data_IF_071724893368
#
_entry.id   IF_071724893368
#
_cell.length_a   1.000
_cell.length_b   1.000
_cell.length_c   1.000
_cell.angle_alpha   90.00
_cell.angle_beta   90.00
_cell.angle_gamma   90.00
#
_symmetry.space_group_name_H-M   'P 1'
#
loop_
_entity.id
_entity.type
_entity.pdbx_description
1 polymer ?
#
# COMPACT_ATOMS: atom_id res chain seq x y z
N UNK A 1 21.06 6.56 22.11
CA UNK A 1 20.27 5.58 21.26
C UNK A 1 18.71 5.67 20.99
N UNK A 2 18.10 4.97 19.50
CA UNK A 2 17.20 5.53 19.08
C UNK A 2 16.01 4.50 19.58
N UNK A 3 15.64 4.55 20.92
CA UNK A 3 15.19 3.62 21.97
C UNK A 3 13.49 3.61 20.74
N UNK A 4 13.32 1.73 20.11
CA UNK A 4 12.43 1.33 19.79
C UNK A 4 11.09 1.33 20.01
N UNK A 5 9.83 1.93 20.30
CA UNK A 5 8.77 1.25 20.64
C UNK A 5 8.78 0.70 19.82
N UNK A 6 7.45 -0.25 20.03
CA UNK A 6 6.82 -1.30 18.88
C UNK A 6 5.37 -1.10 19.54
N UNK A 7 4.41 -1.15 18.65
CA UNK A 7 2.71 -0.93 18.54
C UNK A 7 2.29 -2.48 18.22
N UNK A 8 1.42 -2.42 18.87
CA UNK A 8 0.73 -3.52 18.25
C UNK A 8 -0.64 -3.12 17.24
N UNK A 9 -0.94 -3.31 16.37
CA UNK A 9 -2.28 -2.27 15.62
C UNK A 9 -3.37 -3.51 15.05
N UNK A 10 -4.78 -3.41 15.55
CA UNK A 10 -5.86 -4.51 15.38
C UNK A 10 -6.79 -3.66 14.59
N UNK A 11 -6.33 -4.07 12.72
CA UNK A 11 -7.39 -4.24 11.76
C UNK A 11 -7.94 -4.08 10.46
N UNK A 12 -8.62 -4.04 9.83
CA UNK A 12 -8.70 -5.05 8.69
C UNK A 12 -7.75 -5.28 7.88
N UNK A 13 -7.29 -6.49 7.65
CA UNK A 13 -6.31 -6.74 6.36
C UNK A 13 -7.14 -6.23 4.89
N UNK A 14 -7.45 -5.81 5.06
CA UNK A 14 -8.03 -5.14 3.22
C UNK A 14 -7.61 -3.61 3.27
N UNK A 15 -7.32 -3.16 4.23
CA UNK A 15 -6.43 -1.98 4.48
C UNK A 15 -5.17 -1.70 3.64
N UNK A 16 -4.48 -2.76 3.75
CA UNK A 16 -2.84 -3.08 3.04
C UNK A 16 -3.43 -4.11 2.15
N UNK A 17 -4.58 -3.91 1.29
CA UNK A 17 -4.85 -4.38 -0.02
C UNK A 17 -4.60 -3.71 -1.26
N UNK A 18 -3.74 -3.82 -2.25
CA UNK A 18 -3.90 -3.14 -3.58
C UNK A 18 -5.21 -2.87 -3.85
N UNK A 19 -5.90 -1.57 -4.11
CA UNK A 19 -6.44 -1.20 -4.84
C UNK A 19 -6.98 -2.04 -6.44
N UNK A 20 -5.83 -2.44 -7.02
CA UNK A 20 -6.34 -2.99 -8.44
C UNK A 20 -5.97 -4.69 -8.81
N UNK A 21 -5.43 -4.98 -7.94
CA UNK A 21 -5.27 -6.69 -7.51
C UNK A 21 -6.00 -7.63 -6.16
N UNK A 22 -6.42 -6.28 -5.18
CA UNK A 22 -7.09 -6.90 -4.58
C UNK A 22 -6.45 -7.68 -3.43
N UNK A 23 -4.83 -8.02 -3.61
CA UNK A 23 -3.86 -8.81 -2.76
C UNK A 23 -3.24 -8.04 -2.05
N UNK A 24 -2.56 -8.35 -0.59
CA UNK A 24 -2.22 -7.60 0.12
C UNK A 24 -1.00 -7.29 -0.59
N UNK A 25 -0.81 -6.26 -0.14
CA UNK A 25 0.31 -5.25 -0.61
C UNK A 25 1.79 -5.76 0.04
N UNK A 26 2.77 -5.71 -1.46
CA UNK A 26 4.26 -6.09 -0.99
C UNK A 26 4.45 -4.67 -1.39
N UNK A 27 5.91 -4.73 -0.50
CA UNK A 27 7.16 -3.58 -1.52
C UNK A 27 7.52 -3.65 -2.61
N UNK A 28 7.74 -2.29 -3.28
CA UNK A 28 7.54 -0.91 -3.03
C UNK A 28 5.92 -0.60 -3.31
N UNK A 29 5.82 0.29 -1.92
CA UNK A 29 4.18 0.54 -2.15
C UNK A 29 4.12 1.84 -2.43
N UNK A 30 3.29 2.27 -3.38
CA UNK A 30 2.48 3.39 -3.85
C UNK A 30 1.42 4.26 -3.62
N UNK A 31 1.61 5.04 -3.28
CA UNK A 31 0.02 5.79 -2.66
C UNK A 31 -0.19 6.93 -3.54
N UNK A 32 -1.46 7.46 -4.28
CA UNK A 32 -1.96 8.32 -4.68
C UNK A 32 -2.18 9.60 -3.47
N UNK A 33 -2.56 10.60 -4.39
CA UNK A 33 -3.09 11.77 -3.09
C UNK A 33 -4.23 11.80 -2.36
N UNK A 34 -5.25 10.89 -3.13
CA UNK A 34 -6.24 10.29 -2.59
C UNK A 34 -6.21 8.81 -1.26
N UNK A 35 -5.04 8.95 -1.11
CA UNK A 35 -4.75 7.73 -0.14
C UNK A 35 -5.10 6.34 -0.67
N UNK A 36 -5.24 6.26 -1.88
CA UNK A 36 -5.26 4.97 -2.30
C UNK A 36 -3.91 3.92 -2.69
N UNK A 37 -3.38 2.93 -2.10
CA UNK A 37 -2.22 2.03 -1.93
C UNK A 37 -2.60 1.00 -2.98
N UNK A 38 -1.40 0.76 -4.18
CA UNK A 38 -1.17 0.38 -4.99
C UNK A 38 0.55 -0.60 -5.10
N UNK A 39 0.74 -2.08 -5.51
CA UNK A 39 1.75 -2.59 -5.68
C UNK A 39 2.72 -1.79 -6.43
N UNK A 40 4.19 -1.66 -6.81
CA UNK A 40 4.49 -1.29 -7.78
C UNK A 40 4.10 -2.38 -9.34
N UNK A 41 4.10 -3.49 -9.03
CA UNK A 41 4.13 -4.46 -10.29
C UNK A 41 2.91 -3.92 -11.05
N UNK A 42 1.50 -3.91 -10.19
CA UNK A 42 0.22 -3.14 -10.78
C UNK A 42 0.52 -1.78 -11.72
N UNK A 43 1.05 -0.69 -10.54
CA UNK A 43 1.42 0.31 -11.38
C UNK A 43 2.22 0.31 -12.71
N UNK A 44 3.14 -0.85 -12.88
CA UNK A 44 3.88 -0.82 -14.02
C UNK A 44 3.15 -1.46 -15.29
N UNK A 45 2.27 -2.15 -14.63
CA UNK A 45 1.05 -2.39 -15.51
C UNK A 45 0.41 -1.64 -16.37
N UNK A 46 -0.04 -0.50 -15.64
CA UNK A 46 -1.13 0.52 -15.75
C UNK A 46 -0.63 1.76 -16.61
N UNK A 47 -1.22 1.88 -17.87
CA UNK A 47 -1.21 3.30 -18.82
C UNK A 47 -1.20 4.52 -18.32
N UNK A 48 -0.49 5.30 -18.07
CA UNK A 48 -0.39 6.86 -17.15
C UNK A 48 -0.13 7.01 -15.73
N UNK A 49 -0.54 6.16 -15.38
CA UNK A 49 -0.06 6.09 -13.74
C UNK A 49 -0.50 6.93 -12.85
N UNK A 50 -2.29 6.95 -13.41
CA UNK A 50 -3.67 7.54 -12.66
C UNK A 50 -4.51 6.70 -11.65
N UNK A 51 -4.77 7.15 -10.65
CA UNK A 51 -5.68 6.55 -10.06
C UNK A 51 -6.94 6.87 -10.54
N UNK A 52 -8.11 5.56 -10.81
CA UNK A 52 -8.89 5.52 -11.70
C UNK A 52 -10.30 5.83 -10.05
N UNK A 53 -9.92 5.52 -9.04
CA UNK A 53 -10.74 5.42 -7.89
C UNK A 53 -11.19 7.14 -6.77
N UNK A 54 -9.83 7.93 -7.72
CA UNK A 54 -9.97 8.88 -6.78
C UNK A 54 -11.64 9.86 -7.28
N UNK A 55 -12.30 10.38 -6.39
CA UNK A 55 -13.49 11.08 -6.85
C UNK A 55 -12.71 12.12 -7.45
N UNK A 56 -11.86 13.03 -7.69
CA UNK A 56 -11.15 13.88 -8.08
C UNK A 56 -9.86 13.40 -8.73
N UNK A 57 -9.49 13.81 -10.41
CA UNK A 57 -7.67 13.68 -10.82
C UNK A 57 -6.78 13.95 -9.62
N UNK A 58 -6.74 13.72 -8.50
CA UNK A 58 -5.64 14.28 -7.67
C UNK A 58 -4.30 13.96 -8.10
N UNK A 59 -4.08 13.33 -9.46
CA UNK A 59 -2.52 13.31 -9.29
C UNK A 59 -2.16 11.46 -9.50
N UNK A 60 -0.97 11.16 -9.77
CA UNK A 60 -0.81 9.86 -9.50
C UNK A 60 -0.30 8.89 -8.75
N UNK A 61 0.48 7.90 -8.62
CA UNK A 61 0.70 7.36 -7.82
C UNK A 61 2.60 7.74 -7.47
N UNK A 62 2.64 7.72 -6.16
CA UNK A 62 4.45 8.03 -5.75
C UNK A 62 4.42 6.98 -4.60
N UNK A 63 5.89 6.28 -4.62
CA UNK A 63 6.36 5.80 -4.04
C UNK A 63 6.46 6.10 -2.51
N UNK A 64 5.65 5.05 -1.50
CA UNK A 64 5.61 5.48 0.28
C UNK A 64 6.68 4.97 0.64
N UNK A 65 7.64 5.18 1.42
CA UNK A 65 9.05 4.51 2.20
C UNK A 65 8.00 4.03 3.53
N UNK A 66 7.20 4.93 4.25
CA UNK A 66 6.32 4.96 5.31
C UNK A 66 5.77 3.35 5.32
N UNK A 67 4.70 3.49 4.10
CA UNK A 67 4.18 2.17 4.08
C UNK A 67 5.05 1.19 3.31
N UNK A 68 6.00 1.02 2.86
CA UNK A 68 6.93 -0.20 2.54
C UNK A 68 7.02 -0.80 4.03
N UNK A 69 7.61 0.16 5.05
CA UNK A 69 7.95 0.12 6.68
C UNK A 69 6.46 -1.03 7.01
N UNK A 70 5.52 -0.34 7.06
CA UNK A 70 4.29 -1.04 7.18
C UNK A 70 4.17 -2.03 7.11
N UNK A 71 3.96 -2.43 5.52
CA UNK A 71 3.55 -3.63 5.40
C UNK A 71 4.93 -4.47 5.66
N UNK A 72 6.35 -4.26 5.19
CA UNK A 72 7.21 -4.99 5.50
C UNK A 72 7.43 -5.46 7.20
N UNK A 73 6.73 -4.95 7.87
CA UNK A 73 6.70 -5.04 9.54
C UNK A 73 5.25 -6.11 9.71
N UNK A 74 4.28 -5.83 8.78
CA UNK A 74 3.28 -6.73 9.35
C UNK A 74 3.51 -8.18 8.60
N UNK A 75 2.94 -8.96 9.85
CA UNK A 75 2.94 -10.60 9.66
C UNK A 75 1.27 -10.89 9.60
N UNK A 76 0.90 -10.94 8.75
CA UNK A 76 -0.12 -12.04 8.51
C UNK A 76 -0.08 -12.69 8.45
N UNK A 77 -1.14 -13.45 9.64
CA UNK A 77 -1.48 -14.36 10.05
C UNK A 77 -1.88 -15.58 9.55
N UNK A 78 -2.02 -15.33 8.10
CA UNK A 78 -2.35 -16.01 7.36
C UNK A 78 -1.88 -15.99 5.72
N UNK A 79 -1.26 -17.06 5.25
CA UNK A 79 -0.69 -17.39 4.09
C UNK A 79 -1.56 -16.69 2.92
N UNK A 80 -0.49 -16.45 2.25
CA UNK A 80 -1.18 -15.89 1.05
C UNK A 80 -1.68 -17.49 0.21
N UNK A 81 -3.32 -17.41 0.07
CA UNK A 81 -3.76 -19.06 -0.11
C UNK A 81 -3.54 -18.74 -1.87
#
# INVERSE_FOLDING_TARGET
MLETVTVTLKMDSTVLHCIFCSQPLKPPVFKCKGNHLACGRCLSELPGNRCHRCVEPRGGFEHDPAMDAVVSAYRSKFPSV
#
